data_IF_328529128264
#
_entry.id   IF_328529128264
#
_cell.length_a   1.000
_cell.length_b   1.000
_cell.length_c   1.000
_cell.angle_alpha   90.00
_cell.angle_beta   90.00
_cell.angle_gamma   90.00
#
_symmetry.space_group_name_H-M   'P 1'
#
loop_
_entity.id
_entity.type
_entity.pdbx_description
1 polymer ?
#
# COMPACT_ATOMS: atom_id res chain seq x y z
N UNK A 1 -1.83 -26.15 -5.01
CA UNK A 1 -1.99 -24.92 -4.30
C UNK A 1 -1.35 -23.78 -4.23
N UNK A 2 -1.16 -23.09 -4.84
CA UNK A 2 -0.24 -21.57 -4.63
C UNK A 2 -0.44 -20.87 -3.53
N UNK A 3 0.49 -20.33 -3.09
CA UNK A 3 0.33 -19.67 -1.46
C UNK A 3 0.76 -18.46 -1.43
N UNK A 4 -0.04 -17.66 -1.77
CA UNK A 4 0.30 -15.93 -1.78
C UNK A 4 0.64 -15.63 -0.60
N UNK A 5 2.05 -14.67 0.03
CA UNK A 5 2.26 -14.06 1.04
C UNK A 5 1.44 -12.47 0.80
N UNK A 6 0.85 -12.14 1.84
CA UNK A 6 0.27 -10.74 1.90
C UNK A 6 0.62 -9.73 3.30
N UNK A 7 0.83 -8.40 3.51
CA UNK A 7 0.82 -7.62 4.65
C UNK A 7 0.25 -6.68 4.29
N UNK A 8 -1.00 -6.19 5.13
CA UNK A 8 -1.76 -5.23 5.30
C UNK A 8 -0.76 -3.97 4.85
N UNK A 9 -1.59 -2.85 4.26
CA UNK A 9 -1.21 -1.73 4.37
C UNK A 9 -0.97 -0.95 5.83
N UNK A 10 0.17 -0.11 5.84
CA UNK A 10 0.43 0.25 7.23
C UNK A 10 0.11 1.66 6.92
N UNK A 11 -0.66 2.75 7.69
CA UNK A 11 -0.64 3.97 8.03
C UNK A 11 0.08 4.94 7.91
N UNK A 12 1.50 4.44 8.12
CA UNK A 12 2.80 5.74 8.16
C UNK A 12 3.12 4.94 6.51
N UNK A 13 2.23 4.50 5.83
CA UNK A 13 3.05 4.83 4.10
C UNK A 13 2.61 5.75 3.90
N UNK A 14 1.87 6.50 4.53
CA UNK A 14 1.80 8.10 3.82
C UNK A 14 2.97 9.28 4.15
N UNK A 15 3.86 8.60 5.09
CA UNK A 15 4.89 9.46 5.90
C UNK A 15 6.14 8.99 5.36
N UNK A 16 6.66 7.29 4.23
CA UNK A 16 7.20 6.70 3.89
C UNK A 16 8.57 7.76 2.35
N UNK A 17 9.24 8.14 3.14
CA UNK A 17 9.92 9.03 1.97
C UNK A 17 11.44 8.09 0.93
N UNK A 18 10.93 6.89 1.04
CA UNK A 18 12.22 6.35 0.38
C UNK A 18 11.90 6.02 -0.98
N UNK A 19 12.22 7.15 -2.03
CA UNK A 19 11.46 7.26 -3.49
C UNK A 19 12.95 8.67 -3.77
N UNK A 20 13.29 8.30 -5.06
CA UNK A 20 14.09 8.81 -5.81
C UNK A 20 13.54 9.91 -6.63
N UNK A 21 12.04 10.14 -6.71
CA UNK A 21 11.22 10.64 -7.48
C UNK A 21 10.54 12.11 -6.61
N UNK A 22 10.23 12.99 -7.70
CA UNK A 22 9.52 14.28 -6.16
C UNK A 22 7.76 13.48 -6.21
N UNK A 23 7.38 13.54 -4.74
CA UNK A 23 6.25 12.87 -4.31
C UNK A 23 5.08 13.88 -4.13
N UNK A 24 4.20 12.72 -4.64
CA UNK A 24 2.73 13.15 -4.33
C UNK A 24 2.09 12.51 -3.38
N UNK A 25 1.47 13.28 -2.31
CA UNK A 25 0.87 12.57 -1.12
C UNK A 25 -0.15 11.27 -1.47
N UNK A 26 0.24 10.44 -0.69
CA UNK A 26 -0.83 9.02 -0.95
C UNK A 26 -2.11 8.65 -0.14
N UNK A 27 -3.43 8.62 -0.49
CA UNK A 27 -4.44 8.54 -0.46
C UNK A 27 -4.48 7.01 0.00
N UNK A 28 -3.70 7.01 1.74
CA UNK A 28 -3.94 5.71 2.55
C UNK A 28 -5.32 5.18 2.54
N UNK A 29 -6.52 5.69 2.89
CA UNK A 29 -7.79 4.82 2.48
C UNK A 29 -7.94 4.19 1.27
N UNK A 30 -7.63 5.38 0.01
CA UNK A 30 -7.33 4.32 -1.67
C UNK A 30 -7.03 3.38 -1.19
N UNK A 31 -5.52 3.64 -0.70
CA UNK A 31 -4.27 1.77 -0.60
C UNK A 31 -4.80 1.25 0.06
N UNK A 32 -5.38 1.40 1.06
CA UNK A 32 -5.90 0.11 2.03
C UNK A 32 -7.64 -0.78 1.35
N UNK A 33 -8.12 0.18 0.27
CA UNK A 33 -9.15 -0.38 -0.38
C UNK A 33 -8.70 -1.16 -1.70
N UNK A 34 -7.45 -0.34 -2.50
CA UNK A 34 -6.92 -1.29 -3.76
C UNK A 34 -6.25 -2.73 -2.84
N UNK A 35 -5.89 -2.61 -1.78
CA UNK A 35 -4.56 -3.77 -1.38
C UNK A 35 -6.07 -4.81 -1.30
N UNK A 36 -6.81 -4.25 -0.38
CA UNK A 36 -8.30 -5.50 -0.12
C UNK A 36 -8.39 -5.84 -1.32
N UNK A 37 -8.87 -5.56 -2.16
CA UNK A 37 -9.21 -5.78 -3.84
C UNK A 37 -8.38 -6.94 -4.05
N UNK A 38 -7.19 -6.89 -4.20
CA UNK A 38 -5.95 -7.46 -4.43
C UNK A 38 -5.99 -8.81 -3.79
N UNK A 39 -6.32 -9.06 -2.75
CA UNK A 39 -6.36 -9.98 -1.79
C UNK A 39 -7.01 -10.95 -1.97
N UNK A 40 -8.37 -10.43 -2.98
CA UNK A 40 -9.49 -11.30 -3.02
C UNK A 40 -9.14 -12.47 -4.65
#
# INVERSE_FOLDING_TARGET
MLTAITRGVSRQLAECELTWLDREPINIELAIEQHHAYEQ
#
